data_IF_536251982165
#
_entry.id   IF_536251982165
#
_cell.length_a   1.000
_cell.length_b   1.000
_cell.length_c   1.000
_cell.angle_alpha   90.00
_cell.angle_beta   90.00
_cell.angle_gamma   90.00
#
_symmetry.space_group_name_H-M   'P 1'
#
loop_
_entity.id
_entity.type
_entity.pdbx_description
1 polymer ?
#
# COMPACT_ATOMS: atom_id res chain seq x y z
N UNK A 1 44.03 -43.61 -25.67
CA UNK A 1 44.85 -42.61 -26.29
C UNK A 1 44.07 -41.33 -27.08
N UNK A 2 43.79 -40.14 -27.92
CA UNK A 2 43.03 -39.34 -28.49
C UNK A 2 42.16 -38.44 -27.54
N UNK A 3 42.93 -37.49 -26.67
CA UNK A 3 43.16 -36.19 -27.18
C UNK A 3 42.09 -35.01 -27.29
N UNK A 4 41.72 -34.03 -26.15
CA UNK A 4 40.74 -33.27 -26.04
C UNK A 4 40.43 -32.32 -27.36
N UNK A 5 39.51 -31.68 -27.65
CA UNK A 5 39.61 -30.22 -28.01
C UNK A 5 38.46 -29.16 -27.70
N UNK A 6 38.86 -28.59 -26.48
CA UNK A 6 37.74 -27.31 -26.32
C UNK A 6 37.32 -26.96 -27.47
N UNK A 7 36.15 -26.11 -27.22
CA UNK A 7 35.64 -25.23 -27.76
C UNK A 7 34.57 -24.71 -27.15
N UNK A 8 34.90 -23.54 -26.49
CA UNK A 8 33.69 -22.33 -25.68
C UNK A 8 33.05 -21.82 -26.47
N UNK A 9 31.65 -21.74 -26.44
CA UNK A 9 30.94 -21.30 -27.23
C UNK A 9 30.80 -19.69 -25.81
N UNK A 10 30.68 -18.65 -26.45
CA UNK A 10 30.74 -17.09 -26.37
C UNK A 10 29.52 -17.24 -25.71
N UNK A 11 28.73 -16.92 -24.60
CA UNK A 11 27.17 -16.37 -24.44
C UNK A 11 26.98 -15.31 -25.45
N UNK A 12 26.13 -15.18 -26.17
CA UNK A 12 25.23 -14.77 -27.15
C UNK A 12 25.00 -13.36 -26.24
N UNK A 13 25.54 -12.26 -26.08
CA UNK A 13 24.75 -10.71 -25.29
C UNK A 13 23.63 -10.66 -26.71
N UNK A 14 22.67 -10.86 -25.77
CA UNK A 14 21.30 -10.84 -26.17
C UNK A 14 20.93 -9.58 -25.99
N UNK A 15 20.96 -8.53 -26.95
CA UNK A 15 21.45 -7.01 -26.97
C UNK A 15 20.00 -6.28 -25.55
N UNK A 16 20.72 -5.55 -24.83
CA UNK A 16 18.82 -4.84 -24.71
C UNK A 16 18.87 -3.99 -25.12
N UNK A 17 17.15 -4.54 -25.27
CA UNK A 17 15.96 -3.25 -25.91
C UNK A 17 16.38 -2.23 -25.46
N UNK A 18 17.52 -1.37 -25.94
CA UNK A 18 17.51 0.17 -26.05
C UNK A 18 15.71 0.49 -26.69
N UNK A 19 14.51 0.81 -25.48
CA UNK A 19 13.37 0.67 -25.44
C UNK A 19 14.05 2.23 -26.33
N UNK A 20 13.53 2.48 -27.90
CA UNK A 20 13.16 3.59 -28.53
C UNK A 20 11.87 3.86 -27.82
N UNK A 21 12.05 5.79 -27.73
CA UNK A 21 11.08 6.10 -27.34
C UNK A 21 10.74 6.72 -28.49
N UNK A 22 9.31 6.12 -28.78
CA UNK A 22 8.45 7.12 -30.23
C UNK A 22 8.52 8.07 -30.15
N UNK A 23 9.76 9.22 -30.97
CA UNK A 23 9.46 10.52 -31.32
C UNK A 23 8.02 10.80 -31.85
N UNK A 24 6.95 10.78 -31.27
CA UNK A 24 5.59 11.19 -31.61
C UNK A 24 4.56 11.62 -30.74
N UNK A 25 4.58 12.76 -30.34
CA UNK A 25 2.95 13.25 -29.69
C UNK A 25 3.00 13.63 -28.38
N UNK A 26 4.01 14.61 -28.41
CA UNK A 26 4.18 15.54 -26.86
C UNK A 26 3.08 16.58 -26.37
N UNK A 27 2.17 16.68 -27.69
CA UNK A 27 0.75 17.40 -27.17
C UNK A 27 -0.22 16.14 -26.87
N UNK A 28 -0.35 15.27 -27.33
CA UNK A 28 -1.32 14.13 -26.65
C UNK A 28 -0.59 13.27 -25.40
N UNK A 29 0.37 13.13 -25.16
CA UNK A 29 1.38 12.53 -24.39
C UNK A 29 0.82 13.48 -22.53
N UNK A 30 1.19 14.69 -23.15
CA UNK A 30 1.02 16.23 -22.15
C UNK A 30 -0.65 16.07 -21.69
N UNK A 31 -1.56 16.18 -22.54
CA UNK A 31 -2.98 16.15 -22.83
C UNK A 31 -3.37 14.84 -21.59
N UNK A 32 -3.07 14.06 -22.19
CA UNK A 32 -3.30 12.56 -21.14
C UNK A 32 -2.91 12.63 -19.93
N UNK A 33 -1.67 12.83 -19.27
CA UNK A 33 -1.04 13.51 -18.37
C UNK A 33 -2.05 14.40 -17.43
N UNK A 34 -2.28 15.37 -17.98
CA UNK A 34 -2.86 16.41 -17.17
C UNK A 34 -4.60 15.64 -17.22
N UNK A 35 -5.00 15.23 -18.44
CA UNK A 35 -6.32 14.18 -17.83
C UNK A 35 -6.20 13.52 -16.84
N UNK A 36 -5.23 12.45 -16.55
CA UNK A 36 -4.75 11.93 -15.35
C UNK A 36 -5.01 12.40 -14.23
N UNK A 37 -4.45 13.81 -13.87
CA UNK A 37 -4.13 14.60 -12.86
C UNK A 37 -5.73 15.66 -12.51
N UNK A 38 -6.26 16.13 -13.49
CA UNK A 38 -7.72 16.92 -13.52
C UNK A 38 -8.69 15.65 -13.31
N UNK A 39 -8.99 14.51 -13.78
CA UNK A 39 -9.77 13.77 -13.88
C UNK A 39 -10.29 13.52 -12.59
N UNK A 40 -9.37 13.12 -11.18
CA UNK A 40 -10.31 12.44 -9.99
C UNK A 40 -10.09 13.59 -9.07
N UNK A 41 -9.53 14.56 -9.53
CA UNK A 41 -10.35 16.21 -9.00
C UNK A 41 -11.52 16.59 -9.33
N UNK A 42 -11.45 16.35 -10.78
CA UNK A 42 -12.81 17.26 -11.32
C UNK A 42 -14.30 16.32 -11.17
N UNK A 43 -13.78 14.54 -11.15
CA UNK A 43 -15.01 13.61 -10.44
C UNK A 43 -15.31 13.76 -8.83
N UNK A 44 -14.09 14.27 -7.84
CA UNK A 44 -14.44 14.35 -6.80
C UNK A 44 -15.33 16.19 -6.43
N UNK A 45 -14.91 17.01 -7.41
CA UNK A 45 -15.98 18.16 -7.42
C UNK A 45 -16.89 17.70 -7.81
N UNK A 46 -17.31 17.20 -8.76
CA UNK A 46 -18.81 16.56 -9.43
C UNK A 46 -19.57 16.05 -8.17
N UNK A 47 -19.15 15.11 -7.76
CA UNK A 47 -19.58 14.17 -6.84
C UNK A 47 -19.90 15.56 -5.71
N UNK A 48 -18.94 16.36 -4.96
CA UNK A 48 -19.51 17.12 -3.92
C UNK A 48 -20.45 18.14 -3.74
N UNK A 49 -20.70 18.82 -5.70
CA UNK A 49 -21.84 19.44 -5.97
C UNK A 49 -22.33 18.49 -6.35
N UNK A 50 -22.99 17.39 -6.27
CA UNK A 50 -24.24 16.33 -6.37
C UNK A 50 -24.74 16.57 -4.96
N UNK A 51 -23.82 16.28 -3.99
CA UNK A 51 -24.07 15.98 -2.48
C UNK A 51 -24.43 17.45 -1.97
N UNK A 52 -24.12 18.51 -2.29
CA UNK A 52 -25.16 19.80 -2.19
C UNK A 52 -26.23 19.96 -2.64
N UNK A 53 -26.22 19.65 -3.81
CA UNK A 53 -27.83 19.91 -4.45
C UNK A 53 -28.67 18.60 -3.99
N UNK A 54 -28.25 17.45 -3.63
CA UNK A 54 -29.18 16.48 -3.06
C UNK A 54 -29.78 16.70 -1.95
N UNK A 55 -28.65 17.05 -0.95
CA UNK A 55 -28.51 16.68 0.54
C UNK A 55 -28.23 18.04 1.46
N UNK A 56 -27.98 19.39 0.68
CA UNK A 56 -27.48 21.06 0.94
C UNK A 56 -26.37 20.75 1.85
N UNK A 57 -26.00 19.59 1.64
CA UNK A 57 -24.46 19.96 2.33
C UNK A 57 -23.36 19.00 1.29
N UNK A 58 -22.69 19.93 1.02
CA UNK A 58 -21.55 19.45 -0.44
C UNK A 58 -20.37 18.50 0.59
N UNK A 59 -20.34 18.61 1.51
CA UNK A 59 -18.79 17.85 2.40
C UNK A 59 -19.61 17.00 3.09
N UNK A 60 -20.53 16.33 3.03
CA UNK A 60 -21.53 15.58 3.84
C UNK A 60 -21.17 14.10 3.88
N UNK A 61 -20.03 13.88 2.86
CA UNK A 61 -19.72 12.38 2.94
C UNK A 61 -17.97 12.77 3.85
N UNK A 62 -17.67 13.48 3.99
CA UNK A 62 -16.34 13.92 4.74
C UNK A 62 -17.03 14.32 6.18
N UNK A 63 -17.93 14.69 6.42
CA UNK A 63 -18.60 15.47 7.93
C UNK A 63 -19.20 13.96 8.35
N UNK A 64 -19.69 13.44 7.52
CA UNK A 64 -20.94 12.09 7.76
C UNK A 64 -19.25 11.05 8.38
N UNK A 65 -18.26 11.26 7.52
CA UNK A 65 -17.15 10.07 8.27
C UNK A 65 -16.63 10.34 9.76
N UNK A 66 -16.24 11.73 9.39
CA UNK A 66 -15.40 12.66 10.78
C UNK A 66 -16.70 12.45 12.24
N UNK A 67 -18.13 12.07 11.86
CA UNK A 67 -19.18 12.11 12.47
C UNK A 67 -18.49 10.91 14.15
N UNK A 68 -18.98 11.67 15.04
CA UNK A 68 -18.24 10.48 16.45
C UNK A 68 -19.04 8.93 16.91
N UNK A 69 -20.12 9.43 16.19
CA UNK A 69 -21.00 8.18 16.31
C UNK A 69 -20.84 7.31 15.57
N UNK A 70 -19.80 7.43 14.26
CA UNK A 70 -19.94 7.20 12.95
C UNK A 70 -18.29 6.37 12.93
N UNK A 71 -17.66 7.02 13.42
CA UNK A 71 -16.08 6.86 12.80
C UNK A 71 -14.71 7.37 13.45
N UNK A 72 -15.25 8.10 14.24
CA UNK A 72 -14.13 9.26 15.31
C UNK A 72 -13.59 10.37 14.26
N UNK A 73 -13.61 11.09 15.31
CA UNK A 73 -12.88 12.51 15.05
C UNK A 73 -11.38 12.65 14.06
N UNK A 74 -11.18 13.17 13.39
CA UNK A 74 -9.48 13.03 12.98
C UNK A 74 -8.71 12.99 14.28
N UNK A 75 -8.26 12.56 14.58
CA UNK A 75 -6.77 12.64 15.29
C UNK A 75 -5.72 13.13 15.22
N UNK A 76 -4.64 13.64 16.20
CA UNK A 76 -3.52 14.15 16.05
C UNK A 76 -2.17 12.78 15.51
N UNK A 77 -1.77 12.91 14.27
CA UNK A 77 -0.99 11.45 13.56
C UNK A 77 0.12 11.05 15.10
N UNK A 78 0.58 12.34 15.64
CA UNK A 78 1.42 11.42 16.78
C UNK A 78 0.76 11.14 17.78
N UNK A 79 -0.20 11.15 18.25
CA UNK A 79 -1.24 10.66 19.16
C UNK A 79 -1.36 9.49 19.11
N UNK A 80 -1.97 9.16 17.62
CA UNK A 80 -2.57 8.15 16.98
C UNK A 80 -1.07 7.22 16.97
N UNK A 81 -0.34 7.40 16.92
CA UNK A 81 1.08 5.84 16.84
C UNK A 81 1.60 5.51 18.39
N UNK A 82 1.26 7.03 18.94
CA UNK A 82 1.65 6.83 20.95
C UNK A 82 0.85 6.03 21.72
N UNK A 83 -0.42 5.80 20.77
CA UNK A 83 -1.32 5.44 21.82
C UNK A 83 -1.32 4.09 20.96
N UNK A 84 -1.11 3.68 19.84
CA UNK A 84 -0.90 2.48 18.89
C UNK A 84 -0.08 1.58 19.86
N UNK A 85 1.14 2.44 20.19
CA UNK A 85 2.15 1.49 20.93
C UNK A 85 1.90 1.66 22.52
N UNK A 86 0.88 2.16 23.28
CA UNK A 86 0.76 2.31 23.94
C UNK A 86 -0.11 0.96 24.29
N UNK A 87 -1.08 0.77 23.65
CA UNK A 87 -2.33 -0.19 23.63
C UNK A 87 -1.49 -1.74 23.02
N UNK A 88 -0.56 -1.23 22.46
CA UNK A 88 0.37 -2.86 22.39
C UNK A 88 1.11 -3.28 23.36
N UNK A 89 1.94 -2.20 24.47
CA UNK A 89 2.21 -2.54 25.58
C UNK A 89 1.25 -3.10 26.73
N UNK A 90 0.35 -1.86 26.74
CA UNK A 90 -1.06 -2.71 27.78
C UNK A 90 -1.64 -4.03 27.57
N UNK A 91 -1.24 -4.77 26.75
CA UNK A 91 -2.51 -6.02 26.58
C UNK A 91 -3.42 -5.93 25.42
N UNK A 92 -3.75 -4.70 24.89
CA UNK A 92 -4.98 -5.22 23.85
C UNK A 92 -4.34 -5.35 22.74
N UNK A 93 -4.36 -6.77 22.50
CA UNK A 93 -4.41 -8.01 21.56
C UNK A 93 -4.74 -7.21 20.34
N UNK A 94 -5.49 -6.61 19.87
CA UNK A 94 -6.48 -6.04 18.78
C UNK A 94 -5.55 -5.08 17.98
N UNK A 95 -5.19 -3.93 19.20
CA UNK A 95 -4.11 -2.63 18.66
C UNK A 95 -2.56 -3.39 18.67
N UNK A 96 -2.35 -4.43 19.74
CA UNK A 96 -0.80 -4.83 19.12
C UNK A 96 -0.93 -5.61 17.71
N UNK A 97 -1.65 -6.20 17.12
CA UNK A 97 -1.23 -6.85 16.09
C UNK A 97 -1.02 -5.38 15.02
N UNK A 98 -1.64 -4.87 15.12
CA UNK A 98 -1.52 -3.87 13.78
C UNK A 98 -0.01 -2.44 13.98
N UNK A 99 0.85 -2.98 15.25
CA UNK A 99 2.40 -2.50 14.89
C UNK A 99 2.75 -3.08 14.44
N UNK A 100 3.31 -4.51 14.04
CA UNK A 100 3.95 -5.14 12.81
C UNK A 100 3.96 -5.09 11.46
N UNK A 101 2.13 -4.64 11.23
CA UNK A 101 1.92 -4.34 10.12
C UNK A 101 2.72 -2.84 9.37
N UNK A 102 2.70 -1.82 10.37
CA UNK A 102 3.03 -0.75 10.38
C UNK A 102 4.57 -0.67 10.05
N UNK A 103 4.96 -1.40 11.04
CA UNK A 103 6.27 -1.53 10.72
C UNK A 103 6.93 -2.00 9.35
N UNK A 104 6.22 -3.35 8.94
CA UNK A 104 6.33 -3.81 7.42
C UNK A 104 6.49 -2.89 6.49
N UNK A 105 5.01 -1.86 6.36
CA UNK A 105 4.39 -0.88 5.89
C UNK A 105 5.85 -0.01 5.47
N UNK A 106 6.59 0.69 6.59
CA UNK A 106 7.51 1.45 6.97
C UNK A 106 8.43 0.94 6.00
N UNK A 107 9.15 -0.37 6.93
CA UNK A 107 10.62 -1.50 5.93
C UNK A 107 10.15 -1.23 3.95
N UNK A 108 8.82 -1.39 4.01
CA UNK A 108 8.10 -1.59 2.53
C UNK A 108 8.80 0.00 1.75
N UNK A 109 8.38 0.80 2.49
CA UNK A 109 8.07 1.99 1.72
C UNK A 109 9.67 2.46 1.64
N UNK A 110 10.98 2.13 2.10
CA UNK A 110 12.25 2.01 2.27
C UNK A 110 12.63 1.46 1.35
N UNK A 111 12.41 -0.05 1.28
CA UNK A 111 12.85 -0.94 -0.12
C UNK A 111 11.97 0.16 -1.39
N UNK A 112 11.25 0.59 -1.45
CA UNK A 112 10.46 1.69 -2.80
C UNK A 112 11.17 3.14 -2.98
N UNK A 113 11.63 3.38 -2.11
CA UNK A 113 12.59 4.61 -2.22
C UNK A 113 13.74 4.43 -2.57
N UNK A 114 14.46 2.93 -2.40
CA UNK A 114 15.78 2.27 -2.63
C UNK A 114 15.55 1.36 -4.40
N UNK A 115 14.82 1.27 -4.90
CA UNK A 115 14.32 0.15 -5.70
C UNK A 115 13.37 0.44 -6.57
N UNK A 116 12.83 1.39 -6.62
CA UNK A 116 11.38 1.84 -7.59
C UNK A 116 11.66 2.99 -7.80
N UNK A 117 10.71 3.38 -8.98
CA UNK A 117 10.70 4.75 -9.67
C UNK A 117 9.86 5.37 -8.72
N UNK A 118 10.43 7.50 -8.10
CA UNK A 118 10.13 8.28 -7.19
C UNK A 118 8.09 8.16 -7.00
N UNK A 119 7.53 8.08 -8.28
CA UNK A 119 6.06 8.00 -7.90
C UNK A 119 5.62 7.10 -7.13
N UNK A 120 6.09 6.14 -7.01
CA UNK A 120 5.42 5.11 -5.84
C UNK A 120 5.71 5.18 -4.58
N UNK A 121 6.92 5.48 -3.95
CA UNK A 121 7.13 5.55 -2.69
C UNK A 121 6.33 7.05 -2.47
N UNK A 122 6.39 8.09 -2.89
CA UNK A 122 5.95 9.80 -3.04
C UNK A 122 4.17 9.17 -2.75
N UNK A 123 3.58 8.19 -3.80
CA UNK A 123 2.27 8.11 -3.54
C UNK A 123 2.38 6.57 -2.36
N UNK A 124 2.88 6.20 -1.78
CA UNK A 124 2.71 5.12 -0.64
C UNK A 124 3.16 5.99 0.14
N UNK A 125 3.80 7.07 0.82
CA UNK A 125 3.96 8.10 1.88
C UNK A 125 2.99 8.96 2.14
N UNK A 126 1.82 9.34 0.88
CA UNK A 126 0.68 9.95 0.99
C UNK A 126 -0.53 9.15 1.56
N UNK A 127 -0.42 7.94 0.93
CA UNK A 127 -1.31 7.09 1.77
C UNK A 127 -0.64 6.89 3.44
N UNK A 128 0.01 6.66 3.56
CA UNK A 128 0.79 6.28 5.08
C UNK A 128 0.26 7.22 5.58
N UNK A 129 0.05 8.64 5.35
CA UNK A 129 0.15 9.98 6.04
C UNK A 129 -0.85 9.71 6.53
N UNK A 130 -2.08 9.29 5.06
CA UNK A 130 -4.11 9.10 5.07
C UNK A 130 -3.94 8.43 6.85
N UNK A 131 -3.27 7.21 6.50
CA UNK A 131 -4.06 5.93 7.48
C UNK A 131 -3.23 6.75 8.60
N UNK A 132 -2.27 7.34 9.14
CA UNK A 132 -1.42 7.36 10.27
C UNK A 132 -2.30 8.66 10.96
N UNK A 133 -3.20 9.75 10.07
CA UNK A 133 -3.94 10.76 10.74
C UNK A 133 -5.43 10.27 10.69
N UNK A 134 -5.68 9.02 10.88
CA UNK A 134 -6.88 8.29 10.95
C UNK A 134 -7.30 8.25 12.88
N UNK A 135 -8.61 8.42 12.88
CA UNK A 135 -8.43 8.04 14.61
C UNK A 135 -8.31 6.53 14.89
N UNK A 136 -8.23 5.63 14.11
CA UNK A 136 -8.30 3.87 14.49
C UNK A 136 -7.03 3.60 13.64
N UNK A 137 -6.51 2.69 13.76
CA UNK A 137 -5.64 1.91 12.45
C UNK A 137 -5.97 0.63 12.04
N UNK A 138 -7.32 0.23 12.80
CA UNK A 138 -8.25 -0.92 12.67
C UNK A 138 -8.15 -1.54 10.94
N UNK A 139 -8.20 -0.51 10.15
CA UNK A 139 -8.24 -0.75 8.94
C UNK A 139 -7.16 -0.23 8.43
N UNK A 140 -5.65 0.05 8.95
CA UNK A 140 -4.48 0.44 8.23
C UNK A 140 -4.04 -0.80 7.02
N UNK A 141 -4.35 -1.98 7.46
CA UNK A 141 -3.99 -3.29 6.86
C UNK A 141 -4.79 -3.26 5.29
N UNK A 142 -5.93 -2.58 5.32
CA UNK A 142 -6.90 -2.67 4.33
C UNK A 142 -6.26 -1.70 3.29
N UNK A 143 -6.23 -0.27 3.50
CA UNK A 143 -5.43 0.53 2.94
C UNK A 143 -4.17 0.55 2.29
N UNK A 144 -3.64 -0.21 3.12
CA UNK A 144 -1.56 -0.48 2.70
C UNK A 144 -1.69 -1.49 1.42
N UNK A 145 -2.88 -2.44 1.76
CA UNK A 145 -2.97 -3.62 0.92
C UNK A 145 -3.31 -2.83 -0.70
N UNK A 146 -4.81 -1.75 -0.38
CA UNK A 146 -4.96 -0.78 -1.60
C UNK A 146 -4.06 -0.26 -2.55
N UNK A 147 -3.02 0.09 -1.60
CA UNK A 147 -2.15 0.99 -2.28
C UNK A 147 -0.67 -0.13 -3.06
N UNK A 148 -1.28 -0.06 -3.86
CA UNK A 148 -0.55 -1.38 -5.04
C UNK A 148 1.14 -0.95 -5.14
N UNK A 149 1.85 0.03 -4.66
CA UNK A 149 3.10 -0.31 -4.56
C UNK A 149 3.65 -1.03 -3.86
N UNK A 150 3.06 -1.28 -2.49
CA UNK A 150 3.35 -1.97 -1.14
C UNK A 150 3.14 -3.77 -2.00
N UNK A 151 2.34 -3.90 -2.94
CA UNK A 151 2.42 -5.59 -3.43
C UNK A 151 3.73 -5.42 -4.48
N UNK A 152 3.98 -4.57 -4.58
CA UNK A 152 5.37 -4.34 -5.74
C UNK A 152 6.12 -4.89 -5.35
N UNK A 153 6.78 -4.17 -3.60
CA UNK A 153 7.95 -4.70 -2.67
C UNK A 153 7.12 -5.80 -2.54
N UNK A 154 6.28 -6.82 -2.39
CA UNK A 154 6.18 -8.16 -1.73
C UNK A 154 6.49 -8.77 -3.02
N UNK A 155 6.28 -8.90 -3.81
CA UNK A 155 6.23 -9.72 -5.30
C UNK A 155 7.93 -9.24 -5.36
N UNK A 156 9.07 -8.00 -5.30
CA UNK A 156 10.03 -8.22 -4.90
C UNK A 156 10.57 -8.98 -4.06
N UNK A 157 10.11 -9.11 -2.98
CA UNK A 157 10.60 -9.76 -1.71
C UNK A 157 10.52 -11.22 -1.96
N UNK A 158 9.41 -11.69 -2.46
CA UNK A 158 8.98 -13.16 -2.77
C UNK A 158 9.36 -13.46 -3.91
N UNK A 159 10.44 -13.23 -5.00
CA UNK A 159 10.86 -13.56 -5.98
C UNK A 159 11.44 -15.01 -5.79
N UNK A 160 12.24 -14.94 -4.95
CA UNK A 160 12.87 -16.35 -4.34
C UNK A 160 11.91 -17.46 -4.05
N UNK A 161 11.65 -18.47 -4.65
CA UNK A 161 10.46 -19.63 -4.20
C UNK A 161 11.00 -20.51 -2.95
N UNK A 162 12.34 -19.97 -2.31
CA UNK A 162 12.59 -20.35 -0.70
C UNK A 162 11.38 -19.17 0.30
N UNK A 163 11.56 -17.93 -0.45
CA UNK A 163 10.87 -16.83 0.47
C UNK A 163 9.42 -17.19 -0.01
N UNK A 164 8.65 -17.44 -1.38
CA UNK A 164 7.56 -17.30 -1.57
C UNK A 164 7.00 -18.57 -0.46
N UNK A 165 7.46 -19.88 -0.39
CA UNK A 165 7.16 -21.04 0.33
C UNK A 165 6.84 -20.48 1.00
N UNK A 166 7.81 -19.97 2.39
CA UNK A 166 8.04 -19.43 3.74
C UNK A 166 7.03 -18.98 4.18
N UNK A 167 6.51 -16.93 3.12
CA UNK A 167 5.43 -16.45 3.35
C UNK A 167 4.23 -17.00 3.28
N UNK A 168 4.15 -18.30 1.93
CA UNK A 168 2.76 -18.75 2.22
C UNK A 168 2.52 -19.84 3.48
N UNK A 169 3.36 -20.26 3.86
CA UNK A 169 3.20 -21.18 5.10
C UNK A 169 2.99 -20.37 6.58
N UNK A 170 3.83 -19.34 6.25
CA UNK A 170 3.51 -18.37 7.31
C UNK A 170 2.03 -17.23 7.80
N UNK A 171 1.46 -17.41 6.42
CA UNK A 171 0.05 -16.66 5.90
C UNK A 171 -0.67 -18.11 6.40
N UNK A 172 -0.57 -18.75 5.95
CA UNK A 172 -1.44 -20.26 6.35
C UNK A 172 -1.58 -20.06 7.78
N UNK A 173 -0.58 -20.10 8.47
CA UNK A 173 -0.67 -20.49 9.72
C UNK A 173 -1.38 -19.25 10.60
N UNK A 174 -0.88 -18.09 10.41
CA UNK A 174 -1.31 -16.70 10.46
C UNK A 174 -2.85 -16.59 10.66
N UNK A 175 -3.45 -17.13 9.53
CA UNK A 175 -4.86 -17.11 8.82
C UNK A 175 -5.50 -18.24 9.83
N UNK A 176 -4.73 -18.99 9.94
CA UNK A 176 -5.61 -20.03 11.41
C UNK A 176 -5.24 -19.55 12.48
N UNK A 177 -4.63 -18.92 13.16
CA UNK A 177 -4.71 -17.75 14.31
C UNK A 177 -6.05 -16.64 14.67
N UNK A 178 -5.83 -16.35 13.46
CA UNK A 178 -6.90 -14.94 13.03
C UNK A 178 -8.38 -15.78 13.36
N UNK A 179 -8.28 -16.95 12.25
CA UNK A 179 -9.45 -17.42 12.57
C UNK A 179 -10.15 -17.67 13.78
N UNK A 180 -8.93 -18.36 14.54
CA UNK A 180 -9.00 -19.09 16.13
C UNK A 180 -9.40 -18.03 17.13
N UNK A 181 -8.80 -17.02 16.62
CA UNK A 181 -8.87 -15.62 17.77
C UNK A 181 -10.33 -14.65 17.26
N UNK A 182 -11.07 -15.04 16.49
CA UNK A 182 -12.01 -14.49 15.69
C UNK A 182 -13.55 -15.74 16.48
N UNK A 183 -13.18 -17.16 16.21
CA UNK A 183 -13.69 -18.01 16.83
C UNK A 183 -14.08 -17.72 18.21
N UNK A 184 -13.14 -17.66 19.31
CA UNK A 184 -13.23 -17.48 20.56
C UNK A 184 -13.55 -16.09 20.79
N UNK A 185 -13.81 -15.66 19.86
CA UNK A 185 -14.14 -13.58 20.39
C UNK A 185 -13.19 -12.70 21.22
N UNK A 186 -11.82 -13.25 21.08
CA UNK A 186 -10.99 -12.48 21.38
C UNK A 186 -9.91 -12.24 20.44
N UNK A 187 -10.68 -11.69 19.71
CA UNK A 187 -10.39 -11.12 18.51
C UNK A 187 -11.55 -10.29 17.83
N UNK A 188 -12.08 -9.25 17.80
CA UNK A 188 -13.02 -9.01 16.67
C UNK A 188 -12.76 -7.91 15.63
N UNK A 189 -12.82 -8.78 13.87
CA UNK A 189 -11.78 -8.16 13.11
C UNK A 189 -12.68 -7.26 12.04
#
# INVERSE_FOLDING_TARGET
ARSARCSSAPPATGGGQAGGRPAGGGGRELAGRLGAVVAPLAGAGIYLLWSASAHGDGLAPLTMQRDAARHGSGANPLSTIIDAARGATNGELGTALHVPWLLLAVLALVVMFRRLPVSYPVWSTLVLLAIVTGSNLDSSERYLYGAFPFLLVAALATARREVWTFVITVSAAAMTVYATLAFTLSYVP
#
